data_IF_083738775940
#
_entry.id   IF_083738775940
#
_cell.length_a   1.000
_cell.length_b   1.000
_cell.length_c   1.000
_cell.angle_alpha   90.00
_cell.angle_beta   90.00
_cell.angle_gamma   90.00
#
_symmetry.space_group_name_H-M   'P 1'
#
loop_
_entity.id
_entity.type
_entity.pdbx_description
1 polymer ?
#
# COMPACT_ATOMS: atom_id res chain seq x y z
N UNK A 1 -11.87 -25.23 9.01
CA UNK A 1 -11.84 -24.09 9.82
C UNK A 1 -11.64 -22.72 9.07
N UNK A 2 -13.00 -22.05 8.81
CA UNK A 2 -12.81 -20.47 8.74
C UNK A 2 -11.77 -19.84 9.81
N UNK A 3 -10.38 -19.53 9.85
CA UNK A 3 -9.92 -18.77 10.67
C UNK A 3 -10.50 -17.28 10.37
N UNK A 4 -10.97 -17.20 11.74
CA UNK A 4 -11.55 -15.75 11.37
C UNK A 4 -10.57 -14.84 12.21
N UNK A 5 -9.85 -13.97 11.11
CA UNK A 5 -8.78 -12.91 11.57
C UNK A 5 -9.52 -11.85 12.40
N UNK A 6 -8.98 -12.12 13.72
CA UNK A 6 -9.64 -11.36 15.09
C UNK A 6 -8.34 -10.32 14.50
N UNK A 7 -8.89 -8.90 14.30
CA UNK A 7 -7.87 -7.48 14.86
C UNK A 7 -8.32 -6.75 15.48
N UNK A 8 -8.03 -7.04 16.58
CA UNK A 8 -8.32 -6.49 18.18
C UNK A 8 -7.51 -5.25 18.36
N UNK A 9 -8.64 -3.82 18.12
CA UNK A 9 -7.65 -2.76 18.38
C UNK A 9 -8.39 -1.88 19.01
N UNK A 10 -8.21 -0.96 20.19
CA UNK A 10 -8.48 0.17 20.66
C UNK A 10 -8.38 1.57 19.76
N UNK A 11 -9.74 2.23 19.32
CA UNK A 11 -9.97 3.21 18.76
C UNK A 11 -10.13 4.29 19.87
N UNK A 12 -9.60 5.56 20.72
CA UNK A 12 -10.28 6.60 20.71
C UNK A 12 -9.91 7.77 20.60
N UNK A 13 -10.43 9.03 20.57
CA UNK A 13 -10.26 10.24 20.82
C UNK A 13 -9.49 11.16 21.76
N UNK A 14 -8.37 11.45 21.62
CA UNK A 14 -7.77 12.29 22.59
C UNK A 14 -8.27 13.85 22.22
N UNK A 15 -8.90 14.58 23.05
CA UNK A 15 -9.44 15.72 22.64
C UNK A 15 -10.02 15.76 21.44
N UNK A 16 -10.66 17.04 20.82
CA UNK A 16 -10.94 17.70 19.49
C UNK A 16 -10.43 16.98 17.96
N UNK A 17 -9.23 16.67 18.12
CA UNK A 17 -8.50 16.70 16.97
C UNK A 17 -7.44 15.68 16.90
N UNK A 18 -7.34 14.92 17.84
CA UNK A 18 -6.36 13.82 17.75
C UNK A 18 -7.03 11.99 18.27
N UNK A 19 -7.10 10.77 17.14
CA UNK A 19 -7.60 9.91 17.70
C UNK A 19 -6.15 8.88 17.78
N UNK A 20 -6.06 8.04 18.47
CA UNK A 20 -5.27 7.07 19.16
C UNK A 20 -5.67 5.69 18.86
N UNK A 21 -4.64 5.34 18.30
CA UNK A 21 -4.84 3.52 18.47
C UNK A 21 -4.08 2.46 18.88
N UNK A 22 -4.13 1.54 19.72
CA UNK A 22 -3.58 0.57 20.30
C UNK A 22 -4.19 -0.69 20.11
N UNK A 23 -3.62 -1.59 19.82
CA UNK A 23 -3.83 -3.00 20.12
C UNK A 23 -3.17 -3.90 19.55
N UNK A 24 -3.41 -5.36 20.20
CA UNK A 24 -2.07 -6.75 20.04
C UNK A 24 -2.37 -7.17 18.53
N UNK A 25 -2.92 -6.97 17.77
CA UNK A 25 -3.02 -7.12 16.52
C UNK A 25 -3.97 -6.07 15.18
N UNK A 26 -3.04 -5.10 15.02
CA UNK A 26 -3.52 -3.69 14.36
C UNK A 26 -2.50 -4.13 13.57
N UNK A 27 -3.21 -3.13 11.99
CA UNK A 27 -2.30 -3.27 11.43
C UNK A 27 -2.12 -1.63 10.87
N UNK A 28 -0.59 -1.45 10.41
CA UNK A 28 -0.48 0.05 10.19
C UNK A 28 -1.11 1.16 9.25
N UNK A 29 -1.55 0.72 8.32
CA UNK A 29 -2.12 1.27 7.55
C UNK A 29 -3.97 1.88 7.66
N UNK A 30 -4.26 1.49 8.95
CA UNK A 30 -5.74 1.99 9.45
C UNK A 30 -5.05 3.24 10.54
N UNK A 31 -3.45 3.16 10.83
CA UNK A 31 -3.45 4.47 11.79
C UNK A 31 -2.52 5.18 10.63
N UNK A 32 -3.58 5.92 9.89
CA UNK A 32 -2.97 6.69 8.84
C UNK A 32 -3.51 8.10 9.27
N UNK A 33 -3.31 9.38 8.84
CA UNK A 33 -3.54 10.59 8.76
C UNK A 33 -4.74 10.63 7.39
N UNK A 34 -4.45 10.27 6.66
CA UNK A 34 -5.41 10.84 5.70
C UNK A 34 -5.27 9.21 4.53
N UNK A 35 -6.41 8.87 3.82
CA UNK A 35 -6.38 8.00 3.33
C UNK A 35 -5.64 8.66 1.72
N UNK A 36 -4.26 7.40 1.43
CA UNK A 36 -3.48 8.29 0.64
C UNK A 36 -4.11 8.55 -1.05
N UNK A 37 -4.67 7.52 -1.67
CA UNK A 37 -5.61 7.27 -2.45
C UNK A 37 -6.88 6.86 -3.02
N UNK A 38 -7.44 7.86 -3.78
CA UNK A 38 -8.59 7.37 -3.54
C UNK A 38 -9.20 6.50 -5.58
N UNK A 39 -8.23 6.01 -5.80
CA UNK A 39 -8.42 5.06 -6.70
C UNK A 39 -8.54 3.44 -5.91
N UNK A 40 -9.82 2.55 -6.26
CA UNK A 40 -10.24 1.25 -6.11
C UNK A 40 -9.97 0.45 -7.03
N UNK A 41 -8.92 -0.45 -6.97
CA UNK A 41 -8.56 -1.73 -7.26
C UNK A 41 -9.73 -2.62 -7.96
N UNK A 42 -9.12 -3.10 -9.11
CA UNK A 42 -10.32 -4.04 -9.47
C UNK A 42 -10.38 -5.54 -9.29
N UNK A 43 -9.17 -5.87 -9.51
CA UNK A 43 -8.91 -6.66 -9.65
C UNK A 43 -6.96 -7.21 -8.61
N UNK A 44 -6.45 -5.80 -9.25
CA UNK A 44 -4.94 -6.15 -8.67
C UNK A 44 -5.04 -4.92 -7.00
N UNK A 45 -4.85 -6.15 -6.22
CA UNK A 45 -4.87 -6.08 -4.85
C UNK A 45 -3.28 -4.40 -4.78
N UNK A 46 -2.40 -4.76 -5.29
CA UNK A 46 -0.85 -4.22 -5.75
C UNK A 46 -1.26 -2.85 -5.68
N UNK A 47 -2.19 -2.95 -6.45
CA UNK A 47 -2.77 -1.03 -6.73
C UNK A 47 -3.65 -0.10 -5.72
N UNK A 48 -3.74 -1.12 -4.81
CA UNK A 48 -4.05 -0.37 -3.10
C UNK A 48 -3.71 0.80 -2.42
N UNK A 49 -4.18 1.99 -2.15
CA UNK A 49 -3.42 3.08 -1.78
C UNK A 49 -2.39 3.58 -2.48
N UNK A 50 -2.91 3.28 -3.39
CA UNK A 50 -2.16 3.71 -4.53
C UNK A 50 -0.42 3.34 -4.57
N UNK A 51 -0.60 1.66 -4.99
CA UNK A 51 0.49 1.07 -4.94
C UNK A 51 0.95 0.98 -3.54
N UNK A 52 0.84 -0.42 -3.48
CA UNK A 52 0.63 -1.21 -1.85
C UNK A 52 2.27 -1.54 -1.47
N UNK A 53 2.98 -0.73 -2.24
CA UNK A 53 5.00 -0.76 -2.10
C UNK A 53 5.66 -0.63 -0.92
N UNK A 54 6.75 0.03 -1.00
CA UNK A 54 7.88 0.32 -0.21
C UNK A 54 6.94 0.42 1.62
N UNK A 55 5.74 1.35 1.21
CA UNK A 55 5.34 1.76 2.67
C UNK A 55 4.60 0.98 3.27
N UNK A 56 3.13 0.87 2.49
CA UNK A 56 1.83 0.58 3.10
C UNK A 56 1.74 -0.84 2.87
N UNK A 57 2.62 -2.12 3.05
CA UNK A 57 2.67 -2.92 2.73
C UNK A 57 2.52 -3.55 4.56
N UNK A 58 0.93 -4.24 4.75
CA UNK A 58 0.50 -4.58 5.75
C UNK A 58 1.05 -5.80 6.81
N UNK A 59 1.21 -5.29 8.06
CA UNK A 59 1.38 -6.88 9.36
C UNK A 59 -0.17 -6.29 10.09
N UNK A 60 -0.54 -7.69 10.84
CA UNK A 60 -1.23 -7.88 11.80
C UNK A 60 -0.49 -8.05 13.25
N UNK A 61 -0.17 -6.89 13.65
CA UNK A 61 1.02 -7.19 14.75
C UNK A 61 0.69 -6.09 16.15
N UNK A 62 1.45 -6.73 17.28
CA UNK A 62 1.18 -5.47 18.52
C UNK A 62 1.71 -4.07 18.04
N UNK A 63 0.77 -3.09 18.35
CA UNK A 63 1.03 -1.69 17.63
C UNK A 63 0.05 -1.15 18.46
N UNK A 64 0.78 0.70 18.11
CA UNK A 64 0.06 1.67 18.10
C UNK A 64 0.31 2.88 17.46
N UNK A 65 -0.67 3.63 17.61
CA UNK A 65 -0.80 5.06 16.69
C UNK A 65 -1.52 6.33 17.35
N UNK A 66 -0.74 7.41 16.73
CA UNK A 66 -1.77 8.94 16.78
C UNK A 66 -1.74 9.22 15.65
N UNK A 67 -2.88 9.65 15.57
CA UNK A 67 -2.89 10.91 14.51
C UNK A 67 -3.66 12.43 14.88
N UNK A 68 -3.28 13.60 14.66
CA UNK A 68 -3.79 14.75 14.67
C UNK A 68 -4.17 15.58 13.59
N UNK A 69 -4.84 16.02 13.27
CA UNK A 69 -5.71 16.86 12.53
C UNK A 69 -5.57 18.58 13.28
N UNK A 70 -4.97 19.34 12.59
CA UNK A 70 -5.00 20.87 12.55
C UNK A 70 -5.89 21.86 12.11
N UNK A 71 -6.47 21.51 13.04
CA UNK A 71 -8.66 22.00 12.61
C UNK A 71 -8.61 22.03 11.24
N UNK A 72 -9.85 22.97 11.08
CA UNK A 72 -9.85 22.98 9.64
C UNK A 72 -8.79 23.16 8.38
N UNK A 73 -7.72 23.44 8.63
CA UNK A 73 -6.88 23.45 7.51
C UNK A 73 -6.58 22.66 6.61
N UNK A 74 -7.08 21.46 6.92
CA UNK A 74 -6.51 19.93 5.87
C UNK A 74 -5.79 19.31 5.94
N UNK A 75 -5.01 20.18 6.92
CA UNK A 75 -3.60 19.15 7.04
C UNK A 75 -3.51 18.01 8.14
N UNK A 76 -3.33 17.01 8.36
CA UNK A 76 -3.10 16.22 9.42
C UNK A 76 -2.01 15.56 9.30
N UNK A 77 -1.44 14.99 10.43
CA UNK A 77 0.08 14.08 10.61
C UNK A 77 -0.78 12.85 11.69
N UNK A 78 0.39 12.01 11.33
CA UNK A 78 0.21 10.66 11.96
C UNK A 78 1.46 10.14 12.27
N UNK A 79 1.71 8.95 13.32
CA UNK A 79 2.68 8.37 13.56
C UNK A 79 2.35 7.34 14.00
N UNK A 80 3.40 5.85 13.78
CA UNK A 80 2.39 4.45 14.31
C UNK A 80 3.65 3.35 14.85
N UNK A 81 3.63 3.09 15.21
CA UNK A 81 4.38 1.34 15.73
C UNK A 81 3.65 0.13 15.51
N UNK A 82 4.44 -0.62 14.65
CA UNK A 82 4.19 -1.81 14.72
C UNK A 82 4.77 -3.04 14.67
N UNK A 83 5.10 -3.80 15.24
CA UNK A 83 6.08 -4.81 16.06
C UNK A 83 5.84 -6.35 15.88
N UNK A 84 6.55 -7.03 15.30
CA UNK A 84 6.28 -8.42 15.34
C UNK A 84 6.75 -9.51 16.38
N UNK A 85 7.37 -8.62 17.02
CA UNK A 85 8.11 -9.16 18.28
C UNK A 85 7.51 -9.38 19.11
N UNK A 86 6.17 -9.64 20.13
CA UNK A 86 5.52 -9.90 20.68
C UNK A 86 5.63 -11.15 21.55
N UNK A 87 6.12 -11.08 22.75
CA UNK A 87 6.46 -12.62 23.24
C UNK A 87 8.42 -13.13 23.48
N UNK A 88 8.52 -12.03 22.55
CA UNK A 88 10.32 -12.01 22.70
C UNK A 88 10.84 -11.16 23.67
N UNK A 89 12.50 -11.36 24.02
CA UNK A 89 12.48 -10.40 25.02
C UNK A 89 13.52 -9.49 24.14
N UNK A 90 13.30 -9.02 23.23
CA UNK A 90 14.28 -8.03 21.72
C UNK A 90 14.27 -6.15 21.96
N UNK A 91 12.76 -6.27 22.88
CA UNK A 91 12.42 -5.02 23.12
C UNK A 91 11.70 -4.20 22.18
N UNK A 92 10.77 -3.56 22.54
CA UNK A 92 10.10 -3.10 21.53
C UNK A 92 11.18 -1.48 21.40
N UNK A 93 11.05 -0.86 19.92
CA UNK A 93 11.08 -0.07 19.51
C UNK A 93 12.81 0.21 19.21
N UNK A 94 13.48 -1.19 19.25
CA UNK A 94 14.94 -1.47 19.35
C UNK A 94 15.08 -2.06 17.39
N UNK A 95 16.25 -1.81 17.05
CA UNK A 95 16.43 -2.26 16.14
C UNK A 95 16.93 -3.90 15.87
N UNK A 96 16.44 -4.60 17.20
CA UNK A 96 16.92 -5.98 17.37
C UNK A 96 15.18 -6.70 16.87
N UNK A 97 14.05 -5.61 17.08
CA UNK A 97 12.84 -5.97 16.90
C UNK A 97 11.91 -5.79 15.49
N UNK A 98 12.03 -7.28 14.81
CA UNK A 98 11.16 -6.71 13.49
C UNK A 98 10.13 -5.98 13.53
N UNK A 99 9.72 -5.07 13.28
CA UNK A 99 9.06 -3.64 13.35
C UNK A 99 9.28 -2.79 12.43
N UNK A 100 8.24 -1.72 12.41
CA UNK A 100 8.03 -0.20 11.22
C UNK A 100 7.16 0.28 12.13
N UNK A 101 7.97 1.90 11.61
CA UNK A 101 7.34 3.16 12.08
C UNK A 101 7.12 3.68 11.01
N UNK A 102 5.98 3.89 10.68
CA UNK A 102 5.14 5.14 9.71
C UNK A 102 4.54 6.27 10.53
N UNK A 103 5.15 7.78 9.66
CA UNK A 103 4.97 8.44 9.79
C UNK A 103 4.22 9.34 8.30
N UNK A 104 2.98 9.60 8.87
CA UNK A 104 2.54 10.53 8.08
C UNK A 104 2.27 12.03 7.68
N UNK A 105 2.71 13.04 6.73
CA UNK A 105 1.78 14.14 6.55
C UNK A 105 0.99 14.75 5.85
N UNK A 106 -0.34 14.97 5.61
CA UNK A 106 -0.97 14.82 4.57
C UNK A 106 -1.96 16.27 4.37
N UNK A 107 -2.26 16.81 3.40
CA UNK A 107 -3.28 17.63 2.91
C UNK A 107 -3.97 17.30 2.45
N UNK A 108 -5.70 17.39 2.74
CA UNK A 108 -6.38 16.83 2.08
C UNK A 108 -7.43 17.65 1.99
N UNK A 109 -8.06 18.08 1.24
CA UNK A 109 -9.24 19.10 1.10
C UNK A 109 -10.72 17.83 0.05
N UNK A 110 -11.63 18.63 -0.34
CA UNK A 110 -12.74 17.83 -0.88
C UNK A 110 -12.42 17.03 -2.61
N UNK A 111 -11.72 18.02 -3.22
CA UNK A 111 -11.10 17.79 -4.55
C UNK A 111 -9.72 16.94 -4.40
N UNK A 112 -8.79 17.34 -3.50
CA UNK A 112 -7.21 17.29 -3.42
C UNK A 112 -6.72 16.46 -2.62
N UNK A 113 -5.48 16.04 -2.56
CA UNK A 113 -4.86 15.21 -1.49
C UNK A 113 -3.23 15.45 -2.21
N UNK A 114 -2.47 15.22 -0.95
CA UNK A 114 -0.97 15.21 -0.94
C UNK A 114 -0.80 14.86 0.35
N UNK A 115 0.04 13.67 -0.26
CA UNK A 115 0.62 13.01 1.12
C UNK A 115 2.34 12.58 0.61
N UNK A 116 3.12 12.91 2.09
CA UNK A 116 4.62 11.91 2.32
C UNK A 116 4.52 11.05 3.34
N UNK A 117 4.70 9.90 3.20
CA UNK A 117 4.88 9.04 4.57
C UNK A 117 5.92 8.00 4.81
N UNK A 118 6.90 8.49 5.60
CA UNK A 118 7.89 8.03 5.86
C UNK A 118 7.94 6.99 6.92
N UNK A 119 8.89 5.90 6.45
CA UNK A 119 8.57 4.39 6.93
C UNK A 119 9.99 4.02 7.54
N UNK A 120 10.28 4.00 8.63
CA UNK A 120 11.70 3.21 9.03
C UNK A 120 10.86 1.83 9.67
N UNK A 121 12.22 0.93 8.76
CA UNK A 121 11.89 -0.26 8.86
C UNK A 121 12.91 -1.45 9.39
N UNK A 122 13.00 -2.06 10.35
CA UNK A 122 13.91 -2.53 11.29
C UNK A 122 13.57 -4.53 11.24
N UNK A 123 15.37 -4.95 10.77
CA UNK A 123 15.28 -6.21 11.73
C UNK A 123 14.54 -7.08 10.21
N UNK A 124 14.75 -7.15 9.34
CA UNK A 124 14.30 -7.72 7.82
C UNK A 124 13.09 -7.56 8.14
N UNK A 125 12.10 -6.46 8.37
CA UNK A 125 10.54 -6.24 8.22
C UNK A 125 10.13 -6.95 6.89
N UNK A 126 8.90 -8.27 6.66
CA UNK A 126 8.81 -8.95 5.75
C UNK A 126 7.11 -8.57 5.71
N UNK A 127 6.47 -7.34 5.54
CA UNK A 127 5.23 -7.19 5.26
C UNK A 127 4.99 -8.04 3.91
N UNK A 128 3.78 -8.09 3.98
CA UNK A 128 3.18 -8.49 2.78
C UNK A 128 3.13 -7.52 1.80
N UNK A 129 3.90 -6.68 1.05
CA UNK A 129 3.89 -5.73 -0.51
C UNK A 129 3.60 -6.60 -1.50
N UNK A 130 2.17 -5.96 -1.97
CA UNK A 130 1.99 -6.56 -3.36
C UNK A 130 2.28 -5.84 -4.54
N UNK A 131 2.83 -4.71 -4.26
CA UNK A 131 3.61 -4.06 -5.36
C UNK A 131 5.15 -3.62 -4.87
N UNK A 132 5.60 -5.12 -5.40
CA UNK A 132 7.08 -4.90 -4.70
C UNK A 132 7.79 -5.75 -5.80
N UNK A 133 9.45 -6.01 -6.10
CA UNK A 133 9.49 -7.13 -6.61
C UNK A 133 10.20 -8.48 -5.98
N UNK A 134 10.28 -9.30 -6.37
CA UNK A 134 10.83 -10.16 -5.33
C UNK A 134 11.97 -9.49 -4.39
N UNK A 135 13.32 -9.18 -5.52
CA UNK A 135 14.30 -8.87 -5.22
C UNK A 135 14.50 -7.45 -3.80
N UNK A 136 12.92 -6.73 -4.01
CA UNK A 136 13.18 -5.89 -2.87
C UNK A 136 12.68 -6.59 -1.10
N UNK A 137 12.12 -7.45 -1.32
CA UNK A 137 11.17 -8.07 0.03
C UNK A 137 11.83 -9.58 0.03
N UNK A 138 12.51 -10.30 -0.59
CA UNK A 138 13.23 -11.82 -0.68
C UNK A 138 11.96 -12.70 -0.98
N UNK A 139 12.55 -13.60 -1.64
CA UNK A 139 11.82 -14.60 -2.70
C UNK A 139 10.29 -14.81 -1.33
N UNK A 140 9.09 -15.36 -1.72
CA UNK A 140 8.41 -16.31 -1.24
C UNK A 140 8.50 -16.85 -1.55
N UNK A 141 9.19 -18.06 -1.02
CA UNK A 141 9.01 -19.56 -1.10
C UNK A 141 10.91 -20.11 -0.98
N UNK A 142 11.80 -19.33 -1.34
CA UNK A 142 13.21 -20.07 -1.33
C UNK A 142 13.51 -19.13 0.06
N UNK A 143 14.66 -19.78 0.14
CA UNK A 143 15.80 -19.53 1.47
C UNK A 143 16.27 -17.90 1.45
N UNK A 144 15.91 -16.72 0.82
CA UNK A 144 16.64 -15.48 0.68
C UNK A 144 15.57 -14.78 0.99
N UNK A 145 15.12 -14.90 2.60
CA UNK A 145 14.53 -13.80 3.28
C UNK A 145 15.01 -12.70 3.54
N UNK A 146 15.11 -12.02 4.18
CA UNK A 146 15.39 -10.38 4.19
C UNK A 146 16.29 -10.67 5.71
N UNK A 147 17.20 -10.48 6.09
CA UNK A 147 17.98 -11.02 7.43
C UNK A 147 17.34 -10.16 8.73
N UNK A 148 17.63 -10.15 9.89
CA UNK A 148 17.57 -9.86 11.08
C UNK A 148 18.12 -8.38 10.80
N UNK A 149 19.66 -8.70 10.30
CA UNK A 149 20.35 -7.45 10.18
C UNK A 149 20.10 -6.67 8.89
N UNK A 150 19.06 -6.62 8.25
CA UNK A 150 18.52 -5.60 7.16
C UNK A 150 17.94 -4.88 7.92
N UNK A 151 18.19 -3.43 7.50
CA UNK A 151 17.00 -2.32 8.44
C UNK A 151 17.02 -1.60 6.85
N UNK A 152 15.62 -0.89 6.62
CA UNK A 152 14.96 0.01 5.35
C UNK A 152 14.50 1.46 6.59
N UNK A 153 14.60 2.28 5.30
CA UNK A 153 14.25 4.06 5.32
C UNK A 153 13.41 4.04 3.99
N UNK A 154 12.04 3.79 3.85
CA UNK A 154 11.68 4.33 2.53
C UNK A 154 10.53 5.26 2.71
N UNK A 155 10.40 5.73 1.81
CA UNK A 155 9.63 6.71 1.39
C UNK A 155 7.99 6.50 0.40
N UNK A 156 6.84 7.36 1.01
CA UNK A 156 6.01 7.13 -0.34
C UNK A 156 5.09 8.54 -0.66
N UNK A 157 4.82 8.77 -1.67
CA UNK A 157 4.61 10.18 -2.08
C UNK A 157 2.53 9.57 -2.96
N UNK A 158 2.07 10.62 -2.42
CA UNK A 158 0.89 10.64 -2.90
C UNK A 158 -0.02 11.46 -3.01
N UNK A 159 -0.49 11.30 -4.11
CA UNK A 159 -1.38 12.59 -4.69
C UNK A 159 -2.89 12.34 -5.22
N UNK A 160 -3.61 12.85 -5.04
CA UNK A 160 -5.23 12.59 -5.69
C UNK A 160 -5.65 13.84 -6.01
N UNK A 161 -6.64 14.06 -7.48
CA UNK A 161 -7.45 14.81 -7.61
C UNK A 161 -8.66 14.03 -8.47
N UNK A 162 -10.09 14.85 -7.92
CA UNK A 162 -10.93 14.27 -8.36
C UNK A 162 -11.70 15.60 -8.77
N UNK A 163 -12.68 15.18 -9.59
CA UNK A 163 -13.98 16.37 -10.25
C UNK A 163 -14.74 17.00 -8.85
N UNK A 164 -15.02 17.72 -9.14
CA UNK A 164 -16.37 18.14 -8.15
C UNK A 164 -17.89 17.47 -7.89
N UNK A 165 -18.24 17.08 -9.31
CA UNK A 165 -19.10 16.43 -9.62
C UNK A 165 -18.88 15.27 -10.41
N UNK A 166 -19.82 13.67 -9.88
CA UNK A 166 -19.35 12.39 -10.76
C UNK A 166 -20.29 12.94 -11.50
N UNK A 167 -20.03 11.84 -12.69
CA UNK A 167 -20.80 11.58 -13.97
C UNK A 167 -20.39 12.18 -15.23
N UNK A 168 -19.18 13.07 -14.75
CA UNK A 168 -18.12 13.46 -16.22
C UNK A 168 -17.42 12.62 -16.83
N UNK A 169 -16.80 13.31 -17.92
CA UNK A 169 -16.15 12.62 -18.88
C UNK A 169 -14.79 12.87 -17.85
N UNK A 170 -14.25 13.98 -17.11
CA UNK A 170 -13.09 13.74 -16.30
C UNK A 170 -12.39 13.00 -15.41
N UNK A 171 -12.17 12.14 -15.26
CA UNK A 171 -11.70 11.05 -14.33
C UNK A 171 -11.31 11.43 -12.81
N UNK A 172 -11.20 10.86 -11.84
CA UNK A 172 -10.67 11.06 -10.65
C UNK A 172 -9.01 10.75 -11.30
N UNK A 173 -7.96 11.23 -10.64
CA UNK A 173 -6.63 10.73 -10.79
C UNK A 173 -5.78 10.58 -9.38
N UNK A 174 -5.28 9.49 -9.46
CA UNK A 174 -4.36 9.04 -8.34
C UNK A 174 -3.09 8.98 -8.43
N UNK A 175 -2.08 9.38 -8.31
CA UNK A 175 -0.66 8.81 -9.08
C UNK A 175 -0.03 8.67 -7.11
N UNK A 176 1.37 7.51 -7.05
CA UNK A 176 1.93 7.48 -6.52
C UNK A 176 3.63 7.27 -6.73
N UNK A 177 4.30 7.34 -5.85
CA UNK A 177 5.90 7.18 -6.05
C UNK A 177 6.41 6.76 -4.77
N UNK A 178 6.90 5.61 -4.49
CA UNK A 178 7.63 5.07 -3.70
C UNK A 178 9.50 4.85 -4.35
N UNK A 179 9.67 5.00 -2.53
CA UNK A 179 11.19 4.83 -2.78
C UNK A 179 11.73 4.15 -1.12
N UNK A 180 12.93 2.88 -1.78
CA UNK A 180 13.00 2.25 -0.01
C UNK A 180 14.79 2.31 -0.64
N UNK A 181 15.58 2.35 0.73
CA UNK A 181 16.83 1.95 0.77
C UNK A 181 17.26 1.06 1.98
N UNK A 182 18.23 0.41 1.72
CA UNK A 182 18.33 -0.37 2.42
C UNK A 182 19.97 -0.96 3.10
N UNK A 183 19.98 -1.09 4.27
CA UNK A 183 21.15 -1.36 5.15
C UNK A 183 21.16 -3.04 5.49
N UNK A 184 22.31 -3.68 5.01
CA UNK A 184 22.57 -5.09 5.13
C UNK A 184 21.69 -5.74 4.43
N UNK A 185 20.94 -5.68 3.32
CA UNK A 185 20.26 -6.36 2.00
C UNK A 185 21.13 -7.87 1.98
N UNK A 186 20.56 -8.72 1.84
CA UNK A 186 20.96 -10.49 1.60
C UNK A 186 21.16 -10.05 0.31
N UNK A 187 20.72 -9.60 -0.65
CA UNK A 187 21.15 -9.84 -2.57
C UNK A 187 21.49 -8.50 -2.65
N UNK A 188 22.67 -8.01 -1.77
CA UNK A 188 23.34 -6.40 -2.10
C UNK A 188 22.27 -5.17 -2.83
N UNK A 189 20.65 -5.21 -2.71
CA UNK A 189 20.40 -4.54 -2.87
C UNK A 189 20.53 -3.09 -2.13
N UNK A 190 20.44 -1.94 -2.45
CA UNK A 190 20.31 -0.61 -2.19
C UNK A 190 19.43 0.06 -1.95
N UNK A 191 19.15 0.38 -2.96
CA UNK A 191 18.03 1.03 -3.32
C UNK A 191 16.97 0.42 -3.92
N UNK A 192 15.58 0.44 -4.40
CA UNK A 192 14.53 0.98 -4.93
C UNK A 192 12.91 1.78 -5.39
N UNK A 193 12.64 2.20 -6.40
CA UNK A 193 11.92 2.57 -6.35
C UNK A 193 10.56 2.04 -7.24
N UNK A 194 9.64 2.91 -7.26
CA UNK A 194 8.38 2.40 -7.64
C UNK A 194 7.41 3.36 -7.74
N UNK A 195 6.11 3.40 -8.91
CA UNK A 195 5.46 4.54 -9.34
C UNK A 195 3.91 3.62 -9.85
N UNK A 196 2.77 4.58 -9.56
CA UNK A 196 1.67 3.90 -9.53
C UNK A 196 0.83 5.46 -10.48
N UNK A 197 -0.16 5.13 -11.20
CA UNK A 197 -0.94 6.16 -11.66
C UNK A 197 -2.25 5.75 -11.66
N UNK A 198 -3.57 5.67 -11.30
CA UNK A 198 -4.65 5.12 -11.30
C UNK A 198 -5.78 6.47 -11.77
N UNK A 199 -6.70 6.14 -12.85
CA UNK A 199 -7.61 6.71 -13.27
C UNK A 199 -9.12 6.28 -13.06
N UNK A 200 -10.08 6.95 -12.31
CA UNK A 200 -11.20 6.18 -12.04
C UNK A 200 -12.24 7.23 -12.36
N UNK A 201 -13.83 7.01 -12.92
CA UNK A 201 -14.50 7.49 -13.34
C UNK A 201 -16.02 7.02 -12.55
N UNK A 202 -16.88 7.92 -11.93
CA UNK A 202 -18.10 7.42 -11.01
C UNK A 202 -19.27 8.00 -11.84
N UNK A 203 -20.13 7.04 -11.65
CA UNK A 203 -22.00 7.16 -12.23
C UNK A 203 -21.74 7.95 -13.82
N UNK A 204 -20.39 7.23 -14.63
CA UNK A 204 -20.51 7.66 -16.14
C UNK A 204 -21.49 6.98 -16.76
N UNK A 205 -21.66 5.58 -16.51
CA UNK A 205 -23.13 5.16 -17.52
C UNK A 205 -24.28 4.82 -17.07
N UNK A 206 -23.83 4.39 -15.37
CA UNK A 206 -25.47 4.56 -14.69
C UNK A 206 -25.02 4.75 -13.22
N UNK A 207 -25.98 4.77 -12.26
CA UNK A 207 -25.48 5.13 -10.66
C UNK A 207 -25.11 4.25 -10.49
N UNK A 208 -24.24 4.89 -9.59
CA UNK A 208 -23.13 3.59 -8.35
C UNK A 208 -22.32 2.96 -9.60
N UNK A 209 -21.92 3.41 -10.82
CA UNK A 209 -20.59 2.36 -11.27
C UNK A 209 -19.66 2.93 -11.22
N UNK A 210 -18.68 2.54 -12.01
CA UNK A 210 -16.79 2.35 -11.78
C UNK A 210 -16.50 2.44 -12.76
N UNK A 211 -15.86 3.17 -13.60
CA UNK A 211 -14.70 2.29 -14.05
C UNK A 211 -13.40 2.66 -13.65
N UNK A 212 -12.46 2.27 -13.69
CA UNK A 212 -11.38 2.18 -13.16
C UNK A 212 -10.06 1.63 -14.18
N UNK A 213 -9.35 2.07 -14.45
CA UNK A 213 -7.74 2.07 -15.25
C UNK A 213 -6.90 2.43 -14.11
N UNK A 214 -5.95 1.63 -14.14
CA UNK A 214 -4.48 1.75 -13.43
C UNK A 214 -3.25 1.20 -14.26
N UNK A 215 -1.99 1.65 -14.13
CA UNK A 215 -0.81 1.30 -14.70
C UNK A 215 0.73 1.51 -13.24
N UNK A 216 1.95 0.89 -13.72
CA UNK A 216 3.00 1.73 -12.56
C UNK A 216 3.86 0.37 -12.66
N UNK A 217 4.66 0.83 -12.17
CA UNK A 217 6.35 -0.16 -11.71
C UNK A 217 6.29 -0.53 -10.40
N UNK A 218 5.75 -1.98 -10.34
CA UNK A 218 6.04 -2.15 -8.70
C UNK A 218 7.66 -1.78 -8.49
N UNK A 219 7.77 -1.29 -6.89
CA UNK A 219 9.03 -1.14 -6.56
C UNK A 219 9.85 -2.30 -7.23
N UNK A 220 11.10 -1.73 -7.31
CA UNK A 220 12.10 -2.73 -8.33
C UNK A 220 13.31 -2.44 -7.41
N UNK A 221 14.20 -3.14 -7.64
CA UNK A 221 15.80 -2.55 -7.15
C UNK A 221 16.34 -1.72 -8.25
N UNK A 222 17.18 -0.56 -7.89
CA UNK A 222 17.41 0.26 -8.56
C UNK A 222 19.20 0.75 -8.62
N UNK A 223 19.21 0.56 -7.85
CA UNK A 223 21.06 0.62 -7.21
C UNK A 223 21.05 -1.14 -6.49
N UNK A 224 22.55 -1.58 -6.65
CA UNK A 224 23.28 -2.33 -5.33
C UNK A 224 24.13 -2.09 -5.05
N UNK A 225 24.55 -2.76 -4.07
CA UNK A 225 26.25 -2.09 -3.42
C UNK A 225 27.16 -3.03 -3.99
N UNK A 226 26.73 -4.62 -4.66
CA UNK A 226 28.05 -5.11 -5.48
C UNK A 226 27.23 -6.00 -6.28
N UNK A 227 27.95 -6.57 -6.88
CA UNK A 227 27.60 -7.22 -8.33
C UNK A 227 26.42 -6.83 -9.61
N UNK A 228 26.14 -7.17 -10.25
CA UNK A 228 25.13 -6.69 -11.46
C UNK A 228 23.32 -6.58 -10.81
N UNK A 229 23.30 -5.15 -11.35
CA UNK A 229 21.41 -4.86 -11.44
C UNK A 229 20.79 -5.98 -12.29
N UNK A 230 19.91 -6.07 -12.10
CA UNK A 230 18.76 -7.39 -12.64
C UNK A 230 18.44 -5.95 -13.70
N UNK A 231 18.04 -6.08 -15.00
CA UNK A 231 17.45 -5.47 -15.98
C UNK A 231 16.00 -5.33 -16.54
N UNK A 232 15.71 -6.63 -15.70
CA UNK A 232 14.23 -6.42 -15.37
C UNK A 232 13.21 -5.43 -14.97
N UNK A 233 12.52 -4.99 -16.36
CA UNK A 233 11.71 -3.70 -16.19
C UNK A 233 10.24 -4.15 -15.62
N UNK A 234 9.60 -4.51 -14.45
CA UNK A 234 8.32 -4.83 -13.88
C UNK A 234 6.89 -3.76 -14.12
N UNK A 235 6.51 -4.69 -15.00
CA UNK A 235 4.96 -3.55 -15.31
C UNK A 235 4.21 -3.59 -15.29
N UNK A 236 2.47 -3.30 -14.42
CA UNK A 236 1.61 -3.57 -14.00
C UNK A 236 0.02 -3.12 -14.65
N UNK A 237 -0.66 -3.04 -14.70
CA UNK A 237 -1.47 -2.27 -15.29
C UNK A 237 -3.20 -3.60 -15.22
N UNK A 238 -4.50 -2.79 -14.77
CA UNK A 238 -5.94 -3.03 -14.57
C UNK A 238 -6.49 -2.13 -15.66
N UNK A 239 -7.86 -2.91 -15.97
CA UNK A 239 -8.93 -1.81 -16.34
C UNK A 239 -10.44 -2.92 -15.73
N UNK A 240 -11.16 -2.41 -15.71
CA UNK A 240 -12.35 -2.56 -14.89
C UNK A 240 -13.51 -1.86 -15.37
N UNK A 241 -14.74 -2.42 -15.49
CA UNK A 241 -16.23 -1.95 -15.18
C UNK A 241 -16.90 -2.47 -14.34
N UNK A 242 -17.33 -1.76 -12.72
CA UNK A 242 -17.90 -2.41 -11.62
C UNK A 242 -19.50 -1.62 -12.08
N UNK A 243 -20.44 -2.42 -11.82
CA UNK A 243 -21.56 -2.06 -12.08
C UNK A 243 -22.89 -2.72 -10.66
N UNK A 244 -23.92 -1.78 -10.47
CA UNK A 244 -24.72 -2.52 -9.64
C UNK A 244 -26.02 -3.07 -10.40
N UNK A 245 -26.63 -4.27 -10.82
CA UNK A 245 -27.52 -4.70 -11.58
C UNK A 245 -29.22 -3.98 -10.55
N UNK A 246 -28.79 -4.18 -9.56
CA UNK A 246 -30.03 -4.20 -8.38
C UNK A 246 -29.02 -3.66 -6.78
N UNK A 247 -29.85 -3.00 -5.89
CA UNK A 247 -29.26 -2.76 -4.39
C UNK A 247 -28.06 -3.97 -3.79
N UNK A 248 -29.11 -5.40 -4.09
CA UNK A 248 -27.85 -6.25 -3.65
C UNK A 248 -26.85 -7.05 -4.10
N UNK A 249 -26.71 -6.83 -5.60
CA UNK A 249 -25.77 -7.13 -6.59
C UNK A 249 -24.48 -6.56 -7.31
N UNK A 250 -23.71 -6.29 -6.99
CA UNK A 250 -22.25 -5.57 -7.64
C UNK A 250 -21.62 -6.92 -8.72
N UNK A 251 -21.58 -6.50 -9.71
CA UNK A 251 -20.93 -7.00 -10.43
C UNK A 251 -19.64 -5.75 -11.69
N UNK A 252 -18.33 -6.89 -11.33
CA UNK A 252 -17.04 -6.27 -12.18
C UNK A 252 -16.40 -7.10 -12.45
N UNK A 253 -16.74 -7.25 -14.31
CA UNK A 253 -15.95 -7.30 -15.45
C UNK A 253 -14.38 -6.52 -15.05
N UNK A 254 -13.20 -7.50 -15.55
CA UNK A 254 -11.49 -6.86 -15.41
C UNK A 254 -11.25 -7.65 -15.90
N UNK A 255 -9.96 -6.84 -16.60
CA UNK A 255 -8.96 -7.12 -17.31
C UNK A 255 -7.92 -6.58 -16.73
N UNK A 256 -6.58 -7.73 -16.93
CA UNK A 256 -5.21 -7.14 -16.14
C UNK A 256 -4.13 -7.99 -16.59
N UNK A 257 -2.75 -7.36 -16.64
CA UNK A 257 -1.52 -7.84 -17.17
C UNK A 257 -0.27 -7.34 -16.56
N UNK A 258 0.69 -8.08 -17.26
CA UNK A 258 1.69 -7.16 -16.61
C UNK A 258 2.96 -7.93 -17.83
N UNK A 259 4.21 -7.10 -17.52
CA UNK A 259 5.23 -7.75 -17.75
C UNK A 259 6.66 -7.66 -16.82
N UNK A 260 7.20 -8.72 -17.28
CA UNK A 260 8.73 -9.01 -16.10
C UNK A 260 8.26 -9.14 -14.69
N UNK A 261 6.84 -9.85 -14.59
CA UNK A 261 6.51 -9.76 -13.16
C UNK A 261 7.17 -10.42 -12.55
N UNK A 262 7.98 -11.37 -12.72
CA UNK A 262 8.86 -12.32 -12.08
C UNK A 262 10.47 -12.14 -12.14
N UNK A 263 11.35 -11.89 -11.07
CA UNK A 263 12.62 -10.74 -11.42
C UNK A 263 13.96 -11.63 -12.21
N UNK A 264 13.47 -12.84 -12.48
CA UNK A 264 14.47 -13.51 -13.06
C UNK A 264 14.26 -14.58 -14.21
N UNK A 265 12.98 -14.27 -14.75
CA UNK A 265 12.23 -14.16 -15.91
C UNK A 265 11.46 -13.63 -16.69
N UNK A 266 11.84 -13.09 -18.10
CA UNK A 266 10.44 -12.39 -19.04
C UNK A 266 9.47 -12.83 -19.10
N UNK A 267 8.21 -13.17 -17.60
CA UNK A 267 7.39 -13.45 -18.05
C UNK A 267 5.92 -12.29 -17.68
N UNK A 268 5.37 -12.28 -18.97
CA UNK A 268 4.24 -11.23 -19.38
C UNK A 268 3.13 -12.49 -18.71
N UNK A 269 2.17 -11.95 -18.55
CA UNK A 269 0.99 -12.58 -17.31
C UNK A 269 -0.27 -11.45 -17.90
N UNK A 270 -1.58 -11.94 -18.47
CA UNK A 270 -1.86 -11.71 -18.66
C UNK A 270 -3.65 -11.94 -18.16
N UNK A 271 -4.82 -11.93 -17.42
CA UNK A 271 -6.43 -12.26 -17.21
C UNK A 271 -7.11 -11.31 -17.28
N UNK A 272 -8.29 -12.03 -17.33
CA UNK A 272 -9.67 -11.70 -17.28
C UNK A 272 -10.55 -12.14 -16.17
N UNK A 273 -11.51 -11.36 -15.34
CA UNK A 273 -11.99 -12.09 -14.09
C UNK A 273 -13.45 -10.85 -14.29
N UNK A 274 -14.55 -12.40 -13.68
CA UNK A 274 -15.87 -11.63 -13.58
C UNK A 274 -15.83 -11.67 -12.21
N UNK A 275 -16.26 -10.34 -11.17
CA UNK A 275 -16.14 -10.65 -10.16
C UNK A 275 -17.77 -10.82 -9.60
N UNK A 276 -18.39 -11.40 -8.92
CA UNK A 276 -19.70 -10.64 -8.54
C UNK A 276 -19.95 -10.89 -6.71
N UNK A 277 -20.69 -9.95 -6.29
CA UNK A 277 -20.36 -9.81 -4.66
C UNK A 277 -22.08 -9.41 -4.35
N UNK A 278 -22.70 -10.37 -3.34
CA UNK A 278 -24.04 -10.19 -2.98
C UNK A 278 -23.83 -9.91 -1.99
N UNK A 279 -24.72 -9.15 -1.11
CA UNK A 279 -24.87 -8.44 -0.25
C UNK A 279 -26.93 -8.88 0.53
N UNK A 280 -26.64 -9.45 1.09
CA UNK A 280 -27.74 -9.89 2.21
C UNK A 280 -28.09 -9.44 3.24
#
# INVERSE_FOLDING_TARGET
GSEMCIRDRYTFPLGDNATVWVGPMIENYYMMAATPSIYKPGVLKAFKLGGNGAVFGASTDGGAGLKYEFGDSGFAMSTNYVGKGSGTSKGILTDSDKSKIDTMIAFTKPQYHASITYSKQHAGWDAHEYYSTELIHGNVGTSTKLSSDTNADAYALRAYWRPEDSGTAMPEISVGYDSISFDNHPLNVSEGSGYFVGLGWQDMIQADDRIGIALGQPVKATQVSSGTLSEVEPFLWEAYYSFKPNDSITVTPAVWGGTDVESSTDQDVFGAMLTTVFKF
#
